data_IF_541461706631
#
_entry.id   IF_541461706631
#
_cell.length_a   1.000
_cell.length_b   1.000
_cell.length_c   1.000
_cell.angle_alpha   90.00
_cell.angle_beta   90.00
_cell.angle_gamma   90.00
#
_symmetry.space_group_name_H-M   'P 1'
#
loop_
_entity.id
_entity.type
_entity.pdbx_description
1 polymer ?
#
# COMPACT_ATOMS: atom_id res chain seq x y z
N UNK A 1 -1.91 1.00 12.08
CA UNK A 1 -2.82 1.78 11.37
C UNK A 1 -0.68 1.90 10.36
N UNK A 2 -0.87 1.07 9.43
CA UNK A 2 0.25 1.37 8.29
C UNK A 2 -0.41 1.18 7.12
N UNK A 3 0.71 2.13 6.10
CA UNK A 3 0.34 1.61 4.29
C UNK A 3 1.71 0.93 4.21
N UNK A 4 0.95 -0.53 4.02
CA UNK A 4 1.99 -1.36 2.84
C UNK A 4 2.60 -0.85 1.58
N UNK A 5 3.45 0.03 1.17
CA UNK A 5 3.71 0.30 -0.27
C UNK A 5 4.38 -0.72 -0.62
N UNK A 6 4.72 -1.49 -1.47
CA UNK A 6 5.91 -1.99 -2.02
C UNK A 6 7.08 -2.08 -3.24
N UNK A 7 6.35 -0.98 -4.01
CA UNK A 7 6.93 -0.33 -5.37
C UNK A 7 5.48 0.99 -5.83
N UNK A 8 5.43 0.39 -6.67
CA UNK A 8 4.18 1.05 -7.05
C UNK A 8 3.05 1.10 -6.38
N UNK A 9 1.83 1.98 -6.77
CA UNK A 9 0.60 1.73 -5.81
C UNK A 9 0.05 0.58 -6.69
N UNK A 10 -0.53 0.57 -8.08
CA UNK A 10 -0.09 -0.98 -8.46
C UNK A 10 0.37 -2.16 -8.52
N UNK A 11 1.51 -2.14 -8.40
CA UNK A 11 2.58 -3.17 -8.08
C UNK A 11 1.78 -3.76 -6.84
N UNK A 12 1.64 -3.16 -5.45
CA UNK A 12 1.07 -3.38 -4.27
C UNK A 12 -0.26 -3.60 -4.13
N UNK A 13 -1.14 -3.17 -5.20
CA UNK A 13 -2.47 -3.46 -5.09
C UNK A 13 -2.57 -4.87 -5.59
N UNK A 14 -1.63 -5.52 -6.87
CA UNK A 14 -1.71 -6.89 -7.24
C UNK A 14 -1.15 -7.26 -6.03
N UNK A 15 0.08 -7.41 -5.65
CA UNK A 15 0.38 -7.80 -4.48
C UNK A 15 -0.30 -8.48 -3.18
N UNK A 16 -0.85 -7.81 -2.55
CA UNK A 16 -1.55 -7.62 -1.36
C UNK A 16 -2.35 -8.94 -1.91
N UNK A 17 -2.84 -9.67 -0.97
CA UNK A 17 -4.11 -10.42 -0.84
C UNK A 17 -5.30 -9.90 -0.26
N UNK A 18 -6.22 -10.37 -0.49
CA UNK A 18 -8.06 -9.56 -0.87
C UNK A 18 -7.87 -8.78 0.71
N UNK A 19 -8.02 -9.62 1.89
CA UNK A 19 -7.91 -8.90 3.28
C UNK A 19 -6.98 -7.75 3.53
N UNK A 20 -5.52 -8.21 3.28
CA UNK A 20 -4.92 -6.75 3.74
C UNK A 20 -5.04 -5.85 2.33
N UNK A 21 -5.53 -6.06 1.20
CA UNK A 21 -5.79 -4.88 -0.32
C UNK A 21 -7.16 -4.29 0.24
N UNK A 22 -8.18 -4.40 1.03
CA UNK A 22 -9.35 -3.91 2.00
C UNK A 22 -8.99 -2.93 3.11
N UNK A 23 -7.99 -3.71 4.02
CA UNK A 23 -7.35 -3.19 5.06
C UNK A 23 -6.35 -1.94 4.88
N UNK A 24 -6.13 -1.96 3.46
CA UNK A 24 -5.20 -1.06 3.18
C UNK A 24 -5.88 0.55 2.70
N UNK A 25 -7.19 -0.17 1.90
CA UNK A 25 -8.16 1.01 1.12
C UNK A 25 -8.83 1.88 2.78
N UNK A 26 -9.06 1.10 3.72
CA UNK A 26 -9.78 1.54 4.96
C UNK A 26 -8.89 2.60 5.87
N UNK A 27 -7.53 2.07 5.75
CA UNK A 27 -6.35 2.33 6.71
C UNK A 27 -5.90 3.99 5.85
N UNK A 28 -5.92 4.04 4.81
CA UNK A 28 -5.58 5.10 3.74
C UNK A 28 -7.11 6.09 4.21
N UNK A 29 -8.00 5.77 4.14
CA UNK A 29 -9.22 6.71 4.74
C UNK A 29 -8.99 7.34 5.73
N UNK A 30 -8.55 6.46 6.76
CA UNK A 30 -8.40 6.73 8.29
C UNK A 30 -7.56 7.98 8.01
N UNK A 31 -6.19 7.85 7.68
CA UNK A 31 -5.03 8.60 7.36
C UNK A 31 -5.77 10.10 6.57
N UNK A 32 -6.15 9.96 5.56
CA UNK A 32 -6.89 10.92 5.17
C UNK A 32 -7.77 11.72 5.95
N UNK A 33 -8.72 11.73 6.46
CA UNK A 33 -8.64 11.98 7.69
C UNK A 33 -8.69 12.85 8.39
N UNK A 34 -7.47 11.92 8.94
CA UNK A 34 -6.87 12.45 9.72
C UNK A 34 -5.71 13.93 9.80
N UNK A 35 -5.50 13.71 8.34
CA UNK A 35 -4.82 15.25 7.44
C UNK A 35 -5.61 16.09 7.32
N UNK A 36 -7.32 15.75 7.37
CA UNK A 36 -7.90 16.83 7.00
C UNK A 36 -8.71 17.34 8.50
N UNK A 37 -8.03 17.28 9.53
CA UNK A 37 -8.60 17.46 10.95
C UNK A 37 -9.36 16.64 11.98
N UNK A 38 -9.38 15.41 11.70
CA UNK A 38 -10.33 14.69 12.23
C UNK A 38 -9.20 14.25 13.56
N UNK A 39 -9.78 14.30 14.72
CA UNK A 39 -9.12 14.23 15.67
C UNK A 39 -8.38 12.88 16.28
N UNK A 40 -8.58 11.60 15.61
CA UNK A 40 -8.84 10.32 15.38
C UNK A 40 -7.41 10.04 14.90
N UNK A 41 -6.40 9.50 16.14
CA UNK A 41 -5.32 8.93 15.42
C UNK A 41 -4.14 10.17 14.95
N UNK A 42 -4.86 11.82 15.04
CA UNK A 42 -3.76 12.71 14.53
C UNK A 42 -2.92 12.56 14.79
N UNK A 43 -1.35 11.85 15.90
CA UNK A 43 -0.80 12.07 16.32
C UNK A 43 0.46 10.97 15.91
N UNK A 44 -0.60 9.78 15.62
CA UNK A 44 0.20 8.69 15.42
C UNK A 44 1.47 9.00 14.00
N UNK A 45 2.12 8.17 14.74
CA UNK A 45 3.91 7.86 13.03
C UNK A 45 2.88 7.77 11.71
N UNK A 46 2.17 7.23 11.74
CA UNK A 46 1.46 6.85 9.98
C UNK A 46 1.08 8.69 9.62
N UNK A 47 0.30 8.91 10.47
CA UNK A 47 -0.06 10.29 10.04
C UNK A 47 0.55 11.21 9.89
N UNK A 48 1.62 11.47 11.09
CA UNK A 48 2.36 12.18 10.84
C UNK A 48 3.75 12.45 9.65
N UNK A 49 4.42 10.94 9.49
CA UNK A 49 4.86 10.73 8.14
C UNK A 49 4.60 11.24 6.73
N UNK A 50 2.88 11.03 6.49
CA UNK A 50 2.28 11.19 5.44
C UNK A 50 1.83 12.77 5.33
N UNK A 51 1.98 13.55 6.31
CA UNK A 51 1.27 14.93 6.32
C UNK A 51 2.46 15.38 5.19
N UNK A 52 1.87 16.68 4.55
CA UNK A 52 2.09 17.37 3.16
C UNK A 52 2.17 16.40 2.19
N UNK A 53 1.64 15.28 2.17
CA UNK A 53 1.52 14.18 0.90
C UNK A 53 0.45 13.44 0.78
N UNK A 54 -0.90 13.86 0.95
CA UNK A 54 -2.10 14.13 1.10
C UNK A 54 -2.48 13.49 -1.15
N UNK A 55 -1.82 14.28 -1.03
CA UNK A 55 -2.42 13.99 -2.77
C UNK A 55 -1.78 12.50 -3.04
N UNK A 56 -0.68 12.18 -2.59
CA UNK A 56 -0.31 11.06 -3.37
C UNK A 56 -1.54 9.85 -2.22
N UNK A 57 -1.55 9.72 -1.31
CA UNK A 57 -2.44 9.17 -0.33
C UNK A 57 -3.88 9.08 -1.08
N UNK A 58 -4.35 9.98 -2.00
CA UNK A 58 -5.97 9.86 -2.32
C UNK A 58 -5.24 9.67 -3.43
N UNK A 59 -4.34 9.51 -4.40
CA UNK A 59 -4.54 8.58 -5.88
C UNK A 59 -3.93 7.26 -5.64
N UNK A 60 -3.00 6.82 -4.19
CA UNK A 60 -2.67 5.86 -4.04
C UNK A 60 -4.16 4.85 -3.57
N UNK A 61 -4.72 5.56 -2.48
CA UNK A 61 -5.95 4.77 -2.37
C UNK A 61 -7.29 4.54 -3.64
N UNK A 62 -6.92 5.45 -4.78
CA UNK A 62 -7.81 5.43 -5.76
C UNK A 62 -7.34 4.16 -6.32
N UNK A 63 -6.14 3.88 -6.59
CA UNK A 63 -6.08 2.77 -7.32
C UNK A 63 -6.04 1.27 -6.47
N UNK A 64 -5.88 1.86 -5.28
CA UNK A 64 -6.14 0.04 -5.03
C UNK A 64 -7.76 0.36 -4.71
N UNK A 65 -8.50 1.01 -4.96
CA UNK A 65 -9.96 1.00 -4.73
C UNK A 65 -10.17 0.28 -6.31
N UNK A 66 -9.77 0.97 -7.53
CA UNK A 66 -9.90 0.59 -8.61
C UNK A 66 -9.57 -0.95 -8.95
N UNK A 67 -8.31 -1.01 -8.44
CA UNK A 67 -8.09 -2.24 -8.67
C UNK A 67 -9.12 -3.78 -8.02
N UNK A 68 -9.68 -3.24 -6.22
CA UNK A 68 -10.15 -4.37 -6.16
C UNK A 68 -11.47 -4.53 -6.52
N UNK A 69 -12.15 -3.51 -7.23
CA UNK A 69 -13.59 -3.06 -7.59
C UNK A 69 -13.12 -4.24 -9.06
N UNK A 70 -12.43 -4.21 -9.46
CA UNK A 70 -12.59 -4.74 -10.66
C UNK A 70 -11.74 -6.36 -10.39
N UNK A 71 -11.41 -6.60 -9.73
CA UNK A 71 -10.90 -8.02 -9.57
C UNK A 71 -11.74 -8.67 -8.15
N UNK A 72 -12.04 -8.50 -7.08
CA UNK A 72 -13.08 -8.91 -6.40
C UNK A 72 -14.86 -8.68 -5.84
N UNK A 73 -15.12 -7.19 -6.58
CA UNK A 73 -16.73 -7.17 -6.44
C UNK A 73 -17.33 -7.51 -7.81
N UNK A 74 -18.08 -8.97 -7.78
CA UNK A 74 -18.64 -9.27 -8.77
C UNK A 74 -19.74 -8.33 -8.86
N UNK A 75 -20.43 -8.28 -10.29
CA UNK A 75 -21.84 -7.67 -10.62
C UNK A 75 -21.60 -6.27 -11.17
N UNK A 76 -19.89 -5.84 -11.30
CA UNK A 76 -19.95 -4.32 -11.81
C UNK A 76 -19.74 -3.93 -12.63
N UNK A 77 -19.96 -3.58 -13.86
CA UNK A 77 -19.98 -3.38 -15.18
C UNK A 77 -18.09 -2.25 -15.87
N UNK A 78 -17.53 -2.95 -14.87
CA UNK A 78 -15.90 -2.68 -14.96
C UNK A 78 -15.79 -3.27 -16.36
N UNK A 79 -15.18 -2.81 -16.74
CA UNK A 79 -14.09 -3.51 -17.90
C UNK A 79 -12.83 -3.95 -17.17
N UNK A 80 -12.75 -4.91 -17.81
CA UNK A 80 -11.08 -4.92 -16.84
C UNK A 80 -10.03 -4.16 -17.86
N UNK A 81 -9.80 -3.87 -18.53
CA UNK A 81 -8.97 -2.21 -19.40
C UNK A 81 -9.41 -1.30 -18.90
N UNK A 82 -10.74 -1.04 -18.68
CA UNK A 82 -10.97 0.34 -17.54
C UNK A 82 -10.40 0.67 -16.31
N UNK A 83 -10.64 -0.77 -15.83
CA UNK A 83 -9.88 -0.78 -13.97
C UNK A 83 -8.30 -0.58 -14.24
N UNK A 84 -7.93 -1.34 -15.24
CA UNK A 84 -6.18 -0.76 -15.54
C UNK A 84 -5.81 0.80 -16.22
N UNK A 85 -6.55 0.82 -16.88
CA UNK A 85 -6.64 2.43 -17.46
C UNK A 85 -6.72 3.63 -15.91
N UNK A 86 -7.36 3.14 -14.81
CA UNK A 86 -7.71 3.97 -14.00
C UNK A 86 -6.50 3.77 -13.01
N UNK A 87 -6.12 2.70 -12.84
CA UNK A 87 -5.12 2.07 -12.01
C UNK A 87 -3.90 3.00 -12.21
N UNK A 88 -3.68 2.90 -13.80
CA UNK A 88 -2.68 3.25 -14.11
C UNK A 88 -2.33 5.01 -14.01
N UNK A 89 -3.58 5.54 -14.38
CA UNK A 89 -3.76 7.19 -14.47
C UNK A 89 -3.23 7.90 -12.58
N UNK A 90 -3.82 7.00 -11.48
CA UNK A 90 -3.65 6.95 -10.15
C UNK A 90 -2.13 6.75 -10.33
N UNK A 91 -1.28 5.94 -10.79
CA UNK A 91 -0.49 5.58 -10.58
C UNK A 91 0.67 6.83 -10.99
N UNK A 92 0.31 7.81 -12.04
CA UNK A 92 1.04 8.46 -12.99
C UNK A 92 0.94 9.37 -11.69
N UNK A 93 -0.17 9.87 -11.43
CA UNK A 93 -0.57 10.94 -10.04
C UNK A 93 0.64 10.67 -8.92
N UNK A 94 0.98 9.29 -8.32
CA UNK A 94 0.94 8.91 -7.22
C UNK A 94 2.70 9.26 -7.82
N UNK A 95 3.34 8.97 -8.57
CA UNK A 95 5.05 9.34 -9.49
C UNK A 95 5.58 10.47 -9.23
N UNK A 96 4.89 11.36 -9.48
CA UNK A 96 4.63 12.61 -9.18
C UNK A 96 4.56 13.92 -8.03
N UNK A 97 4.40 12.97 -7.04
CA UNK A 97 3.85 12.94 -5.51
C UNK A 97 4.14 12.31 -4.56
N UNK A 98 5.15 11.27 -5.40
CA UNK A 98 5.61 10.14 -4.28
C UNK A 98 6.81 11.05 -3.11
N UNK A 99 6.21 10.13 -1.47
CA UNK A 99 7.45 10.83 -0.73
C UNK A 99 8.58 10.51 -0.76
N UNK A 100 9.56 10.99 0.03
CA UNK A 100 10.60 10.90 -0.27
C UNK A 100 11.61 9.75 0.92
N UNK A 101 10.63 8.98 1.42
CA UNK A 101 11.47 8.04 1.99
C UNK A 101 11.03 6.90 1.39
N UNK A 102 9.65 6.58 0.34
CA UNK A 102 9.42 5.60 -0.33
C UNK A 102 11.01 4.75 -1.12
N UNK A 103 11.69 4.50 -0.53
CA UNK A 103 12.90 3.83 -0.80
C UNK A 103 12.42 2.65 -1.09
N UNK A 104 14.02 1.91 -1.66
CA UNK A 104 13.56 0.77 -2.12
C UNK A 104 14.15 -0.04 -0.49
N UNK A 105 14.80 0.19 0.13
CA UNK A 105 15.03 -0.15 1.70
C UNK A 105 13.41 0.22 2.41
N UNK A 106 12.76 0.80 2.43
CA UNK A 106 11.56 0.98 2.92
C UNK A 106 10.32 -0.21 2.13
N UNK A 107 10.50 -0.52 0.92
CA UNK A 107 10.03 -1.19 -0.05
C UNK A 107 9.81 -2.70 0.77
N UNK A 108 11.18 -3.02 0.90
CA UNK A 108 11.45 -4.31 1.30
C UNK A 108 11.39 -4.64 2.98
N UNK A 109 11.51 -3.69 3.74
CA UNK A 109 11.12 -3.90 5.42
C UNK A 109 9.82 -3.89 5.14
N UNK A 110 8.79 -2.89 4.16
CA UNK A 110 7.24 -3.87 4.39
C UNK A 110 7.23 -5.21 3.73
N UNK A 111 7.48 -5.56 2.54
CA UNK A 111 7.68 -6.71 2.34
C UNK A 111 7.55 -8.00 3.33
N UNK A 112 8.77 -7.76 4.15
CA UNK A 112 9.17 -8.78 5.53
C UNK A 112 7.97 -8.42 6.32
N UNK A 113 7.38 -7.61 6.22
CA UNK A 113 6.20 -7.30 7.49
C UNK A 113 5.34 -8.37 7.35
N UNK A 114 4.82 -8.15 5.72
CA UNK A 114 3.47 -8.72 4.73
C UNK A 114 4.09 -9.82 4.96
N UNK A 115 4.84 -10.80 4.73
CA UNK A 115 5.26 -12.13 4.86
C UNK A 115 5.57 -12.83 6.76
N UNK A 116 5.99 -11.63 7.55
CA UNK A 116 5.64 -12.13 8.79
C UNK A 116 4.21 -12.56 8.93
N UNK A 117 3.40 -11.65 8.48
CA UNK A 117 1.55 -11.65 8.95
C UNK A 117 0.99 -13.27 7.65
N UNK A 118 1.51 -13.12 6.66
CA UNK A 118 1.25 -14.11 6.39
C UNK A 118 2.37 -14.52 5.36
N UNK A 119 2.86 -16.05 5.96
CA UNK A 119 3.66 -16.56 4.83
C UNK A 119 3.42 -17.05 3.41
N UNK A 120 2.06 -17.56 3.96
CA UNK A 120 1.76 -18.20 2.73
C UNK A 120 1.26 -17.34 1.28
N UNK A 121 0.55 -16.35 1.15
CA UNK A 121 0.36 -16.01 0.80
C UNK A 121 1.93 -14.84 -0.18
N UNK A 122 2.64 -14.84 1.11
CA UNK A 122 3.47 -13.82 0.36
C UNK A 122 5.04 -14.74 0.72
N UNK A 123 4.65 -15.62 0.38
CA UNK A 123 5.94 -16.69 0.20
C UNK A 123 7.11 -16.70 -0.87
N UNK A 124 6.90 -15.79 -1.59
CA UNK A 124 7.58 -14.76 -3.05
C UNK A 124 8.46 -14.24 -1.93
N UNK A 125 8.68 -13.84 -1.03
CA UNK A 125 9.39 -12.46 -0.28
C UNK A 125 10.13 -13.57 1.09
N UNK A 126 10.08 -14.74 0.82
CA UNK A 126 10.38 -15.66 2.11
C UNK A 126 12.12 -15.23 1.96
N UNK A 127 12.47 -14.77 1.09
CA UNK A 127 14.43 -14.77 1.22
C UNK A 127 14.68 -13.47 1.76
N UNK A 128 13.82 -12.51 1.76
CA UNK A 128 13.68 -11.51 2.58
C UNK A 128 13.98 -11.21 4.12
N UNK A 129 12.78 -12.15 4.62
CA UNK A 129 12.72 -12.81 5.79
C UNK A 129 13.57 -13.40 6.65
N UNK A 130 14.42 -14.24 5.78
CA UNK A 130 15.19 -15.52 5.74
C UNK A 130 16.72 -14.45 6.05
N UNK A 131 17.28 -13.71 5.18
CA UNK A 131 17.94 -12.47 4.98
C UNK A 131 18.32 -12.02 6.43
N UNK A 132 17.36 -11.29 6.62
CA UNK A 132 16.61 -10.36 7.51
C UNK A 132 17.53 -11.48 8.58
N UNK A 133 17.02 -12.79 9.11
CA UNK A 133 17.17 -13.52 10.14
C UNK A 133 18.56 -13.86 10.34
N UNK A 134 19.40 -14.05 9.23
CA UNK A 134 20.68 -14.31 9.17
C UNK A 134 21.74 -13.35 9.48
N UNK A 135 21.06 -12.15 8.68
CA UNK A 135 22.01 -11.05 9.22
C UNK A 135 22.16 -10.96 10.50
N UNK A 136 21.15 -10.95 11.54
CA UNK A 136 20.88 -10.83 13.04
C UNK A 136 21.51 -11.99 13.54
N UNK A 137 21.88 -12.98 13.54
CA UNK A 137 22.25 -14.04 13.86
C UNK A 137 23.98 -14.38 13.58
N UNK A 138 24.59 -13.62 12.33
CA UNK A 138 25.95 -13.47 11.97
C UNK A 138 26.53 -12.57 12.87
N UNK A 139 25.59 -11.75 13.69
CA UNK A 139 26.48 -10.28 14.27
C UNK A 139 25.95 -10.61 15.60
#
# INVERSE_FOLDING_TARGET
>A
MQVFIIGTPLETAMALSKRHLNNQINEAKIILDALEGAKAWRNHPAILQYRGYTGWLIAYQSCLRYYYKGTYVKNTCYDCEAVLRNCLAAERLCESLTPPFHTKEYFDQMKRRLYTKNPEHYKQWKHLGVSECTSRCST
#
